data_IF_183192312144
#
_entry.id   IF_183192312144
#
_cell.length_a   1.000
_cell.length_b   1.000
_cell.length_c   1.000
_cell.angle_alpha   90.00
_cell.angle_beta   90.00
_cell.angle_gamma   90.00
#
_symmetry.space_group_name_H-M   'P 1'
#
loop_
_entity.id
_entity.type
_entity.pdbx_description
1 polymer ?
#
# COMPACT_ATOMS: atom_id res chain seq x y z
N UNK A 1 26.56 23.78 4.98
CA UNK A 1 26.14 24.08 6.49
C UNK A 1 24.93 24.00 6.78
N UNK A 2 24.67 22.65 7.19
CA UNK A 2 23.45 22.24 7.54
C UNK A 2 22.73 23.13 8.91
N UNK A 3 21.45 23.78 8.29
CA UNK A 3 20.71 24.69 9.41
C UNK A 3 20.01 23.37 10.30
N UNK A 4 20.36 22.66 11.66
CA UNK A 4 19.90 22.07 12.47
C UNK A 4 18.89 22.60 13.02
N UNK A 5 17.84 23.08 12.36
CA UNK A 5 16.80 23.32 13.18
C UNK A 5 16.53 22.15 13.86
N UNK A 6 15.76 23.15 15.72
CA UNK A 6 15.89 21.86 16.55
C UNK A 6 13.80 21.43 16.90
N UNK A 7 13.45 21.94 15.10
CA UNK A 7 11.90 21.39 16.18
C UNK A 7 11.39 20.49 15.35
N UNK A 8 10.50 20.20 15.98
CA UNK A 8 9.85 18.54 15.79
C UNK A 8 9.13 18.39 14.97
N UNK A 9 9.48 17.28 14.38
CA UNK A 9 8.90 16.81 12.66
C UNK A 9 9.59 17.46 11.43
N UNK A 10 10.50 18.36 11.79
CA UNK A 10 11.30 18.72 10.55
C UNK A 10 11.87 17.67 9.55
N UNK A 11 12.29 16.39 10.10
CA UNK A 11 12.03 15.32 9.30
C UNK A 11 11.52 14.93 8.06
N UNK A 12 9.67 14.94 8.84
CA UNK A 12 8.87 14.62 8.50
C UNK A 12 8.48 15.57 7.02
N UNK A 13 9.00 17.05 7.11
CA UNK A 13 8.46 17.94 6.76
C UNK A 13 9.46 18.19 5.56
N UNK A 14 10.71 17.87 5.10
CA UNK A 14 11.60 17.48 4.09
C UNK A 14 11.33 16.17 3.39
N UNK A 15 11.05 15.07 4.24
CA UNK A 15 9.98 13.96 2.87
C UNK A 15 9.14 14.31 2.53
N UNK A 16 7.94 15.43 2.73
CA UNK A 16 6.63 15.51 2.09
C UNK A 16 7.61 16.43 1.17
N UNK A 17 8.22 17.67 1.21
CA UNK A 17 8.89 18.59 0.66
C UNK A 17 9.13 18.18 -0.66
N UNK A 18 10.11 16.63 -0.52
CA UNK A 18 10.89 16.45 -1.69
C UNK A 18 9.96 15.37 -2.37
N UNK A 19 8.77 14.85 -1.90
CA UNK A 19 7.96 13.61 -2.61
C UNK A 19 6.58 14.76 -3.23
N UNK A 20 6.48 15.80 -2.85
CA UNK A 20 5.40 16.70 -3.29
C UNK A 20 5.76 16.73 -5.03
N UNK A 21 6.59 17.24 -5.22
CA UNK A 21 6.73 17.11 -6.81
C UNK A 21 6.70 16.04 -7.62
N UNK A 22 7.00 14.78 -7.10
CA UNK A 22 7.02 13.79 -8.20
C UNK A 22 5.46 13.33 -7.82
N UNK A 23 4.46 13.33 -6.65
CA UNK A 23 3.39 13.16 -6.52
C UNK A 23 2.36 13.89 -7.88
N UNK A 24 2.59 15.19 -8.09
CA UNK A 24 1.67 15.78 -9.02
C UNK A 24 2.94 14.82 -10.68
N UNK A 25 3.55 14.48 -10.92
CA UNK A 25 4.12 14.10 -11.81
C UNK A 25 3.44 12.82 -11.72
N UNK A 26 3.47 12.32 -10.91
CA UNK A 26 2.80 10.75 -10.90
C UNK A 26 1.49 10.55 -11.61
N UNK A 27 0.49 11.27 -11.20
CA UNK A 27 -1.07 11.69 -11.13
C UNK A 27 -0.76 11.67 -12.96
N UNK A 28 -0.31 12.93 -13.19
CA UNK A 28 0.02 13.31 -15.02
C UNK A 28 0.35 11.60 -15.92
N UNK A 29 1.78 10.97 -15.50
CA UNK A 29 2.34 9.98 -15.91
C UNK A 29 1.24 9.18 -15.82
N UNK A 30 0.77 8.71 -14.92
CA UNK A 30 -0.60 7.63 -14.79
C UNK A 30 -1.45 7.73 -15.74
N UNK A 31 -2.25 9.46 -16.36
CA UNK A 31 -3.13 9.58 -17.19
C UNK A 31 -2.52 9.61 -18.62
N UNK A 32 -1.17 9.45 -19.02
CA UNK A 32 -1.02 10.01 -20.01
C UNK A 32 -0.47 8.35 -20.45
N UNK A 33 -0.16 7.07 -19.57
CA UNK A 33 -0.18 6.10 -20.14
C UNK A 33 -0.94 5.33 -20.94
N UNK A 34 -2.29 5.70 -20.45
CA UNK A 34 -3.37 5.59 -21.19
C UNK A 34 -3.77 3.66 -20.91
N UNK A 35 -3.79 2.67 -21.67
CA UNK A 35 -4.52 1.22 -21.72
C UNK A 35 -3.23 0.80 -21.45
N UNK A 36 -1.46 1.07 -21.32
CA UNK A 36 -0.80 0.01 -21.02
C UNK A 36 -0.35 0.49 -19.49
N UNK A 37 -1.09 0.53 -18.79
CA UNK A 37 -0.89 0.50 -17.34
C UNK A 37 -2.34 -1.09 -16.96
N UNK A 38 -3.01 -0.63 -17.52
CA UNK A 38 -4.38 -2.22 -17.38
C UNK A 38 -3.38 -3.67 -17.08
N UNK A 39 -2.41 -3.55 -18.22
CA UNK A 39 -1.62 -5.15 -18.30
C UNK A 39 -0.93 -5.35 -16.17
N UNK A 40 0.00 -4.46 -16.19
CA UNK A 40 0.61 -4.40 -14.78
C UNK A 40 -0.44 -4.79 -13.51
N UNK A 41 -1.63 -3.17 -14.04
CA UNK A 41 -2.83 -3.69 -12.54
C UNK A 41 -3.20 -4.62 -12.64
N UNK A 42 -3.52 -5.43 -13.67
CA UNK A 42 -4.05 -6.45 -13.52
C UNK A 42 -3.18 -7.81 -12.94
N UNK A 43 -1.75 -7.89 -13.01
CA UNK A 43 -0.94 -8.93 -13.00
C UNK A 43 -0.54 -8.52 -11.38
N UNK A 44 -0.43 -7.29 -10.99
CA UNK A 44 -0.11 -6.91 -9.48
C UNK A 44 -1.72 -6.84 -8.92
N UNK A 45 -3.00 -6.84 -9.11
CA UNK A 45 -4.14 -6.80 -7.99
C UNK A 45 -4.03 -8.80 -8.17
N UNK A 46 -3.78 -9.80 -9.33
CA UNK A 46 -3.83 -10.73 -8.88
C UNK A 46 -2.50 -11.71 -8.21
N UNK A 47 -1.57 -11.27 -8.18
CA UNK A 47 -0.12 -11.30 -7.33
C UNK A 47 -0.45 -10.81 -6.26
N UNK A 48 -1.50 -10.19 -5.66
CA UNK A 48 -1.38 -9.48 -4.78
C UNK A 48 -2.99 -9.53 -3.63
N UNK A 49 -4.22 -10.11 -4.29
CA UNK A 49 -5.25 -11.25 -4.25
C UNK A 49 -5.10 -12.30 -3.74
N UNK A 50 -4.46 -12.96 -4.51
CA UNK A 50 -3.77 -14.48 -3.62
C UNK A 50 -3.55 -15.26 -2.48
N UNK A 51 -2.33 -14.00 -2.29
CA UNK A 51 -2.08 -14.27 -1.37
C UNK A 51 -3.36 -14.17 0.00
N UNK A 52 -3.46 -12.77 -0.11
CA UNK A 52 -4.72 -12.38 0.91
C UNK A 52 -6.13 -13.42 1.36
N UNK A 53 -6.27 -14.11 0.05
CA UNK A 53 -7.37 -15.17 0.36
C UNK A 53 -6.81 -16.14 0.96
N UNK A 54 -5.71 -16.78 0.80
CA UNK A 54 -5.33 -17.93 1.54
C UNK A 54 -4.62 -17.70 2.78
N UNK A 55 -4.14 -16.81 3.35
CA UNK A 55 -3.79 -16.15 4.55
C UNK A 55 -5.18 -15.93 5.45
N UNK A 56 -5.97 -15.05 4.32
CA UNK A 56 -7.38 -15.29 4.90
C UNK A 56 -8.22 -16.18 5.51
N UNK A 57 -7.95 -17.09 4.76
CA UNK A 57 -8.86 -18.40 4.88
C UNK A 57 -7.81 -19.37 6.43
N UNK A 58 -6.42 -19.61 6.69
CA UNK A 58 -6.10 -19.50 7.98
C UNK A 58 -6.51 -18.80 8.97
N UNK A 59 -6.34 -17.35 8.38
CA UNK A 59 -6.92 -16.50 9.74
C UNK A 59 -8.21 -16.86 10.29
N UNK A 60 -8.99 -17.05 9.32
CA UNK A 60 -10.21 -17.57 9.43
C UNK A 60 -10.52 -19.10 10.46
N UNK A 61 -9.40 -20.12 10.35
CA UNK A 61 -9.39 -21.00 10.73
C UNK A 61 -8.74 -21.19 12.29
N UNK A 62 -7.71 -20.15 12.07
CA UNK A 62 -6.95 -19.32 13.36
C UNK A 62 -7.86 -19.13 14.80
N UNK A 63 -9.34 -18.20 13.94
CA UNK A 63 -10.07 -17.37 14.72
C UNK A 63 -11.62 -17.86 14.93
N UNK A 64 -11.52 -19.02 14.53
CA UNK A 64 -13.32 -19.52 15.22
C UNK A 64 -13.73 -18.93 13.70
N UNK A 65 -13.59 -18.46 12.81
CA UNK A 65 -14.40 -17.90 11.85
C UNK A 65 -14.64 -16.05 12.05
N UNK A 66 -13.96 -15.94 13.04
CA UNK A 66 -14.09 -14.31 13.38
C UNK A 66 -13.65 -13.13 12.06
N UNK A 67 -11.86 -13.71 11.61
CA UNK A 67 -11.90 -13.04 10.99
C UNK A 67 -11.56 -13.80 9.66
N UNK A 68 -12.42 -13.61 8.26
CA UNK A 68 -12.42 -14.59 7.35
C UNK A 68 -11.97 -13.72 6.04
N UNK A 69 -11.42 -14.56 4.83
CA UNK A 69 -10.58 -14.03 4.10
C UNK A 69 -11.21 -13.12 3.29
N UNK A 70 -12.60 -12.58 3.45
CA UNK A 70 -13.09 -11.71 3.03
C UNK A 70 -13.07 -10.23 3.86
N UNK A 71 -12.87 -10.16 4.70
CA UNK A 71 -12.69 -9.03 6.16
C UNK A 71 -11.11 -8.80 5.78
N UNK A 72 -10.17 -10.00 5.41
CA UNK A 72 -8.88 -9.32 5.03
C UNK A 72 -8.37 -8.67 4.17
N UNK A 73 -9.04 -9.52 2.85
CA UNK A 73 -9.56 -8.70 1.67
C UNK A 73 -9.81 -7.41 1.34
N UNK A 74 -11.09 -7.11 2.27
CA UNK A 74 -11.44 -5.97 2.51
C UNK A 74 -10.57 -4.75 3.11
N UNK A 75 -9.71 -4.97 4.53
CA UNK A 75 -9.01 -4.72 5.13
C UNK A 75 -7.92 -4.12 3.98
N UNK A 76 -7.22 -5.01 3.10
CA UNK A 76 -5.87 -4.67 2.41
C UNK A 76 -6.33 -3.96 1.50
N UNK A 77 -7.41 -3.82 0.84
CA UNK A 77 -7.69 -3.38 -0.51
C UNK A 77 -8.11 -2.00 0.53
N UNK A 78 -8.76 -1.07 1.62
CA UNK A 78 -8.47 -0.30 1.90
C UNK A 78 -7.13 0.49 2.58
N UNK A 79 -6.41 -0.01 2.70
CA UNK A 79 -5.14 -0.32 3.51
C UNK A 79 -4.17 0.07 1.93
N UNK A 80 -4.32 -0.96 0.92
CA UNK A 80 -3.69 -0.42 0.54
C UNK A 80 -4.34 1.08 -0.94
N UNK A 81 -5.53 1.01 -0.56
CA UNK A 81 -5.73 3.05 -1.48
C UNK A 81 -5.43 3.59 -0.56
N UNK A 82 -5.50 3.64 0.77
CA UNK A 82 -5.31 4.82 1.81
C UNK A 82 -3.36 4.97 1.33
N UNK A 83 -2.59 4.06 1.35
CA UNK A 83 -1.34 4.00 0.95
C UNK A 83 -0.74 4.31 -0.22
N UNK A 84 -1.05 4.24 -1.12
CA UNK A 84 -1.73 4.84 -2.53
C UNK A 84 -1.44 6.13 -2.70
N UNK A 85 -2.61 6.25 -1.99
CA UNK A 85 -2.55 7.96 -1.99
C UNK A 85 -1.52 8.68 -1.28
N UNK A 86 -1.40 8.42 0.12
CA UNK A 86 -0.66 9.22 1.10
C UNK A 86 0.70 8.45 1.08
N UNK A 87 0.90 7.66 0.73
CA UNK A 87 2.32 6.85 0.82
C UNK A 87 3.54 7.74 0.59
N UNK A 88 4.21 7.84 0.72
CA UNK A 88 5.68 8.04 0.13
C UNK A 88 6.48 7.43 -0.92
N UNK A 89 5.90 6.40 -1.52
CA UNK A 89 6.37 5.43 -2.05
C UNK A 89 5.17 4.39 -2.92
N UNK A 90 4.90 5.06 -3.80
CA UNK A 90 3.50 4.58 -4.82
C UNK A 90 3.87 3.24 -5.63
N UNK A 91 4.42 2.78 -5.17
CA UNK A 91 5.40 1.11 -6.23
C UNK A 91 5.14 0.22 -4.77
N UNK A 92 4.93 0.40 -3.72
CA UNK A 92 4.93 -0.56 -2.55
C UNK A 92 3.34 -1.07 -2.66
N UNK A 93 3.54 -2.28 -2.34
CA UNK A 93 1.91 -3.11 -2.44
C UNK A 93 1.85 -3.52 -0.95
N UNK A 94 0.93 -3.16 -0.19
CA UNK A 94 0.75 -3.44 1.03
C UNK A 94 -0.09 -4.84 1.14
N UNK A 95 0.18 -5.71 1.94
CA UNK A 95 -0.59 -6.92 2.09
C UNK A 95 -0.53 -8.08 3.47
N UNK A 96 -1.11 -8.47 3.25
CA UNK A 96 -0.70 -9.39 4.65
C UNK A 96 0.37 -10.53 4.66
N UNK A 97 1.42 -10.75 5.60
CA UNK A 97 2.14 -11.54 5.65
C UNK A 97 2.60 -12.28 6.25
N UNK A 98 3.24 -13.67 6.32
CA UNK A 98 2.85 -15.03 7.35
C UNK A 98 3.56 -14.42 9.16
N UNK A 99 3.70 -13.48 9.37
CA UNK A 99 4.25 -12.30 10.27
C UNK A 99 2.72 -12.35 10.80
N UNK A 100 2.24 -11.63 10.27
CA UNK A 100 1.13 -11.16 10.56
C UNK A 100 -0.28 -12.24 10.96
N UNK A 101 -0.30 -13.25 10.58
CA UNK A 101 -1.13 -14.43 11.01
C UNK A 101 -1.02 -15.23 12.23
N UNK A 102 0.67 -15.17 12.38
CA UNK A 102 1.27 -16.32 13.26
C UNK A 102 1.41 -15.31 14.92
N UNK A 103 0.92 -14.18 14.76
CA UNK A 103 1.03 -13.78 15.94
C UNK A 103 -0.45 -13.63 16.82
#
# INVERSE_FOLDING_TARGET
MEKKSNAPFQGIISDIQGRVPCYKQDWIGGFTAGFRILAPTAYIFFASALPVVAFGEQLGRDTDGTLSAVQTLASTAICGIIHSILGGQPLLIVGVAEPTVLM
#
